data_IF_391500908727
#
_entry.id   IF_391500908727
#
_cell.length_a   1.000
_cell.length_b   1.000
_cell.length_c   1.000
_cell.angle_alpha   90.00
_cell.angle_beta   90.00
_cell.angle_gamma   90.00
#
_symmetry.space_group_name_H-M   'P 1'
#
loop_
_entity.id
_entity.type
_entity.pdbx_description
1 polymer ?
#
# COMPACT_ATOMS: atom_id res chain seq x y z
N UNK A 1 -31.51 -3.59 23.80
CA UNK A 1 -30.97 -3.30 23.21
C UNK A 1 -29.95 -2.55 23.19
N UNK A 2 -28.40 -2.36 23.47
CA UNK A 2 -27.67 -1.49 23.38
C UNK A 2 -27.42 -0.46 22.36
N UNK A 3 -27.08 0.78 22.31
CA UNK A 3 -27.57 1.45 21.10
C UNK A 3 -26.26 1.38 20.36
N UNK A 4 -25.24 1.02 20.82
CA UNK A 4 -24.09 0.29 20.43
C UNK A 4 -24.44 -0.89 19.13
N UNK A 5 -24.97 -1.93 19.99
CA UNK A 5 -25.71 -3.23 19.16
C UNK A 5 -26.58 -2.62 17.94
N UNK A 6 -27.64 -2.04 18.85
CA UNK A 6 -28.35 -1.30 17.71
C UNK A 6 -27.75 -0.73 16.42
N UNK A 7 -27.01 0.40 16.15
CA UNK A 7 -26.04 0.78 15.01
C UNK A 7 -25.47 -0.29 14.51
N UNK A 8 -24.76 -0.99 14.94
CA UNK A 8 -24.30 -2.53 14.05
C UNK A 8 -24.94 -3.00 13.27
N UNK A 9 -26.15 -3.28 14.27
CA UNK A 9 -27.47 -4.45 12.86
C UNK A 9 -28.10 -3.28 11.68
N UNK A 10 -28.20 -1.84 12.30
CA UNK A 10 -28.74 -1.11 11.37
C UNK A 10 -28.06 -0.67 9.84
N UNK A 11 -26.79 -0.70 10.44
CA UNK A 11 -26.04 -0.25 9.50
C UNK A 11 -25.72 -1.33 8.09
N UNK A 12 -25.75 -2.65 8.93
CA UNK A 12 -25.55 -4.05 7.96
C UNK A 12 -26.74 -4.08 7.42
N UNK A 13 -27.83 -3.80 7.87
CA UNK A 13 -29.28 -3.99 6.91
C UNK A 13 -29.50 -3.01 6.07
N UNK A 14 -29.28 -1.93 6.74
CA UNK A 14 -28.85 -0.69 5.49
C UNK A 14 -28.75 -1.03 4.30
N UNK A 15 -27.07 -1.26 4.34
CA UNK A 15 -26.48 -1.87 3.30
C UNK A 15 -27.23 -3.37 2.44
N UNK A 16 -27.53 -3.89 3.14
CA UNK A 16 -28.18 -5.12 2.02
C UNK A 16 -29.38 -4.45 1.62
N UNK A 17 -30.23 -3.09 2.07
CA UNK A 17 -31.39 -2.93 1.59
C UNK A 17 -31.14 -2.17 0.64
N UNK A 18 -29.82 -1.22 0.03
CA UNK A 18 -29.36 -0.49 -0.84
C UNK A 18 -29.03 -1.62 -1.98
N UNK A 19 -28.61 -2.93 -1.80
CA UNK A 19 -27.83 -3.57 -2.59
C UNK A 19 -29.14 -4.43 -2.94
N UNK A 20 -29.68 -4.51 -2.49
CA UNK A 20 -31.37 -5.48 -3.19
C UNK A 20 -32.36 -4.53 -3.99
N UNK A 21 -32.32 -3.06 -3.25
CA UNK A 21 -33.08 -2.14 -4.10
C UNK A 21 -32.25 -1.56 -5.12
N UNK A 22 -30.73 -1.81 -5.19
CA UNK A 22 -30.26 -1.35 -6.96
C UNK A 22 -30.66 -3.20 -7.64
N UNK A 23 -30.50 -4.17 -6.59
CA UNK A 23 -30.68 -5.27 -7.75
C UNK A 23 -32.41 -5.30 -8.29
N UNK A 24 -33.24 -4.91 -7.90
CA UNK A 24 -34.35 -5.00 -8.29
C UNK A 24 -35.09 -3.43 -9.45
N UNK A 25 -34.38 -2.77 -9.07
CA UNK A 25 -34.79 -1.37 -9.66
C UNK A 25 -33.68 -0.96 -10.70
N UNK A 26 -32.68 -1.52 -10.97
CA UNK A 26 -31.56 -1.04 -11.91
C UNK A 26 -31.52 -2.14 -13.15
N UNK A 27 -31.62 -1.78 -14.46
CA UNK A 27 -31.96 -2.44 -15.58
C UNK A 27 -30.52 -3.35 -15.91
N UNK A 28 -31.18 -4.89 -15.86
CA UNK A 28 -30.14 -5.82 -16.31
C UNK A 28 -30.02 -6.06 -18.14
N UNK A 29 -28.95 -4.96 -18.82
CA UNK A 29 -29.29 -6.08 -20.03
C UNK A 29 -27.87 -6.45 -20.60
N UNK A 30 -27.53 -7.66 -20.32
CA UNK A 30 -26.22 -8.68 -20.22
C UNK A 30 -26.00 -9.06 -21.66
N UNK A 31 -24.91 -8.51 -21.86
CA UNK A 31 -24.11 -8.75 -23.38
C UNK A 31 -22.71 -9.18 -23.26
N UNK A 32 -22.54 -9.82 -24.29
CA UNK A 32 -21.03 -10.88 -24.00
C UNK A 32 -19.66 -9.67 -23.81
N UNK A 33 -19.76 -8.95 -24.49
CA UNK A 33 -18.94 -7.90 -24.53
C UNK A 33 -18.54 -6.59 -22.85
N UNK A 34 -19.99 -6.68 -22.51
CA UNK A 34 -20.56 -6.38 -20.79
C UNK A 34 -19.10 -7.45 -19.61
N UNK A 35 -19.36 -8.39 -20.18
CA UNK A 35 -18.76 -9.49 -19.04
C UNK A 35 -17.23 -9.44 -19.34
N UNK A 36 -16.89 -9.42 -20.59
CA UNK A 36 -15.58 -9.46 -21.00
C UNK A 36 -14.63 -8.22 -20.53
N UNK A 37 -13.67 -8.19 -20.03
CA UNK A 37 -12.62 -7.42 -19.77
C UNK A 37 -12.22 -6.49 -20.58
N UNK A 38 -12.81 -5.33 -20.33
CA UNK A 38 -12.09 -3.94 -21.24
C UNK A 38 -10.67 -3.92 -21.66
N UNK A 39 -10.78 -4.07 -23.16
CA UNK A 39 -9.00 -3.81 -23.77
C UNK A 39 -9.31 -3.20 -24.69
N UNK A 40 -8.19 -2.42 -24.82
CA UNK A 40 -8.36 -1.58 -26.10
C UNK A 40 -8.02 -2.31 -27.31
N UNK A 41 -8.49 -3.44 -27.74
CA UNK A 41 -8.51 -3.61 -29.23
C UNK A 41 -8.08 -5.43 -29.04
N UNK A 42 -7.45 -5.71 -28.09
CA UNK A 42 -6.17 -6.68 -28.04
C UNK A 42 -7.06 -7.79 -26.89
N UNK A 43 -7.39 -9.41 -27.22
CA UNK A 43 -7.60 -9.81 -26.41
C UNK A 43 -6.23 -10.42 -25.42
N UNK A 44 -6.80 -10.80 -23.92
CA UNK A 44 -5.69 -10.71 -22.77
C UNK A 44 -5.06 -11.92 -23.40
N UNK A 45 -3.32 -12.18 -23.11
CA UNK A 45 -2.91 -13.15 -23.24
C UNK A 45 -3.17 -14.06 -22.64
N UNK A 46 -3.29 -14.90 -23.26
CA UNK A 46 -3.81 -16.30 -22.70
C UNK A 46 -2.29 -16.88 -22.10
N UNK A 47 -2.30 -17.29 -20.70
CA UNK A 47 -0.99 -17.48 -20.05
C UNK A 47 -0.04 -16.74 -18.93
N UNK A 48 -0.11 -15.33 -19.84
CA UNK A 48 0.29 -14.70 -18.32
C UNK A 48 -0.31 -13.65 -17.27
N UNK A 49 -1.01 -14.40 -16.41
CA UNK A 49 -1.32 -13.98 -15.18
C UNK A 49 -0.84 -13.30 -13.93
N UNK A 50 1.02 -13.42 -14.30
CA UNK A 50 1.69 -12.52 -13.45
C UNK A 50 2.24 -11.49 -14.10
N UNK A 51 2.37 -10.43 -13.67
CA UNK A 51 2.93 -9.17 -13.93
C UNK A 51 4.32 -9.17 -13.19
N UNK A 52 5.60 -8.43 -14.50
CA UNK A 52 6.26 -8.44 -13.89
C UNK A 52 6.78 -7.22 -13.07
N UNK A 53 6.37 -7.02 -11.25
CA UNK A 53 6.31 -6.28 -10.51
C UNK A 53 7.60 -6.09 -9.37
N UNK A 54 8.10 -4.70 -9.37
CA UNK A 54 9.43 -4.59 -8.71
C UNK A 54 9.69 -5.00 -6.87
N UNK A 55 10.37 -5.42 -6.69
CA UNK A 55 10.92 -6.15 -5.39
C UNK A 55 10.22 -4.66 -4.38
N UNK A 56 9.92 -3.32 -4.87
CA UNK A 56 10.25 -2.71 -3.43
C UNK A 56 8.93 -2.20 -3.37
N UNK A 57 7.56 -2.69 -3.78
CA UNK A 57 6.27 -2.93 -3.14
C UNK A 57 6.16 -3.62 -2.22
N UNK A 58 7.40 -4.71 -2.30
CA UNK A 58 7.14 -5.52 -1.22
C UNK A 58 7.77 -5.67 -0.41
N UNK A 59 8.94 -4.38 0.19
CA UNK A 59 9.67 -3.59 0.63
C UNK A 59 8.96 -2.74 1.17
N UNK A 60 7.92 -1.80 0.97
CA UNK A 60 7.06 -1.00 1.61
C UNK A 60 6.03 -1.66 2.45
N UNK A 61 5.60 -2.66 1.86
CA UNK A 61 4.67 -3.59 2.99
C UNK A 61 5.54 -4.14 4.11
N UNK A 62 6.91 -4.36 3.89
CA UNK A 62 7.47 -5.29 5.18
C UNK A 62 7.28 -4.39 6.42
N UNK A 63 7.88 -2.81 5.18
CA UNK A 63 8.00 -1.68 6.75
C UNK A 63 6.48 -1.36 7.03
N UNK A 64 5.95 -1.07 6.57
CA UNK A 64 4.43 -1.04 6.99
C UNK A 64 4.07 -1.68 8.30
N UNK A 65 4.13 -3.09 7.65
CA UNK A 65 4.45 -4.11 8.89
C UNK A 65 4.52 -4.01 9.99
N UNK A 66 6.28 -3.52 9.89
CA UNK A 66 6.85 -3.75 11.19
C UNK A 66 6.60 -2.59 12.10
N UNK A 67 6.09 -1.45 11.24
CA UNK A 67 5.57 -0.07 12.15
C UNK A 67 4.27 -0.51 12.39
N UNK A 68 3.24 -1.13 12.27
CA UNK A 68 2.46 -1.11 13.01
C UNK A 68 2.63 -2.29 13.81
N UNK A 69 3.23 -3.49 13.58
CA UNK A 69 3.69 -3.71 14.79
C UNK A 69 4.13 -2.93 16.10
N UNK A 70 4.91 -2.01 15.18
CA UNK A 70 5.50 -1.45 16.48
C UNK A 70 4.04 -0.53 17.73
N UNK A 71 3.34 -0.02 17.25
CA UNK A 71 2.47 0.59 17.59
C UNK A 71 1.61 -0.34 18.20
N UNK A 72 1.04 -1.56 17.93
CA UNK A 72 0.24 -2.21 18.51
C UNK A 72 1.33 -2.75 20.32
N UNK A 73 2.55 -2.92 20.15
CA UNK A 73 2.84 -2.94 21.45
C UNK A 73 3.25 -2.26 22.25
N UNK A 74 3.35 -0.73 21.75
CA UNK A 74 3.35 0.55 22.40
C UNK A 74 1.50 0.48 23.41
N UNK A 75 0.53 0.06 22.61
CA UNK A 75 -0.53 0.51 23.50
C UNK A 75 -1.10 -0.27 24.40
N UNK A 76 -0.30 -1.31 25.15
CA UNK A 76 -0.59 -1.97 26.16
C UNK A 76 0.33 -0.87 27.30
N UNK A 77 1.00 -0.29 26.67
CA UNK A 77 2.08 0.55 27.80
C UNK A 77 1.11 1.76 27.62
N UNK A 78 0.70 2.42 26.86
CA UNK A 78 -0.03 3.09 26.98
C UNK A 78 -1.28 3.21 28.19
N UNK A 79 -2.02 1.96 27.66
CA UNK A 79 -3.04 1.85 29.01
C UNK A 79 -2.61 1.47 30.08
N UNK A 80 -1.29 1.09 30.19
CA UNK A 80 -0.84 1.18 31.84
C UNK A 80 -0.08 1.77 32.33
N UNK A 81 0.24 3.04 32.00
CA UNK A 81 1.36 4.10 32.09
C UNK A 81 1.19 4.56 33.31
N UNK A 82 0.24 4.60 33.74
CA UNK A 82 0.55 4.89 35.39
C UNK A 82 0.86 4.05 36.38
N UNK A 83 0.51 2.44 36.39
CA UNK A 83 1.47 1.52 37.12
C UNK A 83 3.13 1.13 36.85
N UNK A 84 2.98 1.17 35.09
CA UNK A 84 4.94 0.90 34.85
C UNK A 84 5.62 2.37 35.31
N UNK A 85 5.14 3.56 35.51
CA UNK A 85 6.06 4.30 35.94
C UNK A 85 7.29 4.77 35.08
N UNK A 86 8.29 5.49 35.44
CA UNK A 86 9.52 5.82 34.47
C UNK A 86 10.14 4.67 34.12
N UNK A 87 10.20 3.34 34.75
CA UNK A 87 10.92 2.43 34.68
C UNK A 87 9.88 1.60 32.97
N UNK A 88 9.12 1.19 33.07
CA UNK A 88 8.23 1.31 31.65
C UNK A 88 8.59 2.44 30.47
N UNK A 89 8.59 3.58 30.96
CA UNK A 89 8.65 4.21 29.82
C UNK A 89 10.25 4.80 29.11
N UNK A 90 10.89 4.49 30.14
CA UNK A 90 12.69 3.85 29.39
C UNK A 90 12.52 3.06 28.92
N UNK A 91 11.84 2.03 28.73
CA UNK A 91 11.70 0.53 28.15
C UNK A 91 11.60 0.25 27.13
N UNK A 92 10.05 1.74 26.74
CA UNK A 92 9.31 1.71 25.47
C UNK A 92 10.20 3.08 24.69
N UNK A 93 10.61 3.58 25.47
CA UNK A 93 11.55 4.80 24.40
C UNK A 93 12.44 4.28 23.75
N UNK A 94 13.20 3.23 24.70
CA UNK A 94 14.75 2.68 24.07
C UNK A 94 14.06 1.43 22.91
N UNK A 95 12.89 1.19 22.95
CA UNK A 95 12.08 -0.37 22.25
C UNK A 95 12.03 1.18 20.92
N UNK A 96 11.20 1.93 20.97
CA UNK A 96 10.87 2.82 19.77
C UNK A 96 12.31 3.54 19.06
N UNK A 97 13.11 3.96 19.79
CA UNK A 97 14.51 3.83 19.26
C UNK A 97 15.07 2.92 18.40
N UNK A 98 15.30 1.95 19.13
CA UNK A 98 15.84 1.07 18.60
C UNK A 98 15.03 0.56 17.00
N UNK A 99 14.02 0.80 16.78
CA UNK A 99 12.69 0.28 15.47
C UNK A 99 13.17 1.59 14.92
N UNK A 100 12.75 3.02 15.27
CA UNK A 100 13.10 3.99 14.52
C UNK A 100 14.15 4.08 14.17
N UNK A 101 15.48 3.59 14.69
CA UNK A 101 16.97 3.52 13.73
C UNK A 101 17.17 2.18 12.90
N UNK A 102 16.11 1.30 13.30
CA UNK A 102 16.17 0.23 11.76
C UNK A 102 15.26 0.93 10.88
N UNK A 103 14.14 1.98 10.74
CA UNK A 103 13.54 2.43 9.65
C UNK A 103 14.19 3.35 8.90
N UNK A 104 15.15 3.90 9.57
CA UNK A 104 16.41 5.90 8.97
C UNK A 104 17.17 4.87 8.03
N UNK A 105 17.53 3.84 8.53
CA UNK A 105 18.87 2.87 8.00
C UNK A 105 17.99 2.64 6.45
N UNK A 106 16.63 1.95 6.61
CA UNK A 106 16.22 1.28 5.22
C UNK A 106 15.71 2.89 4.20
N UNK A 107 15.35 3.92 5.03
CA UNK A 107 15.49 5.18 4.08
C UNK A 107 16.63 5.55 3.39
N UNK A 108 17.77 5.80 4.23
CA UNK A 108 18.86 5.96 4.18
C UNK A 108 19.79 4.88 2.70
N UNK A 109 19.01 3.52 2.95
CA UNK A 109 19.31 2.26 1.63
C UNK A 109 18.59 2.79 0.34
N UNK A 110 17.76 4.09 -0.10
CA UNK A 110 16.84 4.22 -1.07
C UNK A 110 15.69 3.24 -1.36
N UNK A 111 15.54 2.62 -0.21
CA UNK A 111 14.96 1.43 -0.51
C UNK A 111 13.49 1.25 -0.84
N UNK A 112 12.39 2.80 -0.26
CA UNK A 112 11.54 2.94 -0.80
C UNK A 112 11.81 4.19 -1.83
N UNK A 113 12.70 4.19 -2.59
CA UNK A 113 12.56 4.98 -3.79
C UNK A 113 11.87 4.34 -4.75
N UNK A 114 10.79 4.42 -5.91
CA UNK A 114 10.50 3.81 -6.92
C UNK A 114 10.87 4.31 -8.21
N UNK A 115 12.22 3.92 -8.96
CA UNK A 115 12.67 4.02 -9.54
C UNK A 115 12.13 3.17 -11.18
N UNK A 116 11.57 4.70 -12.07
CA UNK A 116 11.59 4.32 -13.35
C UNK A 116 12.42 3.79 -14.51
N UNK A 117 12.54 2.86 -15.40
CA UNK A 117 12.96 2.06 -15.97
C UNK A 117 13.51 3.55 -16.86
N UNK A 118 12.51 4.56 -17.55
CA UNK A 118 12.38 5.26 -18.46
C UNK A 118 13.22 6.31 -18.01
N UNK A 119 13.34 6.92 -17.21
CA UNK A 119 14.93 7.81 -16.56
C UNK A 119 15.90 7.14 -16.36
N UNK A 120 16.61 5.95 -16.63
CA UNK A 120 17.32 5.84 -16.69
C UNK A 120 17.64 5.87 -18.30
N UNK A 121 17.49 5.23 -19.04
CA UNK A 121 17.31 5.22 -20.45
C UNK A 121 17.55 6.17 -21.37
N UNK A 122 16.78 7.31 -20.95
CA UNK A 122 16.94 9.13 -20.92
C UNK A 122 18.14 10.05 -20.56
N UNK A 123 18.52 9.18 -19.66
CA UNK A 123 19.90 9.91 -19.24
C UNK A 123 20.99 9.27 -19.83
N UNK A 124 21.20 8.20 -20.21
CA UNK A 124 22.11 7.46 -20.71
C UNK A 124 22.68 7.85 -22.25
N UNK A 125 20.68 8.32 -23.01
CA UNK A 125 20.78 8.71 -24.57
C UNK A 125 20.95 10.77 -24.83
N UNK A 126 21.11 10.97 -23.57
CA UNK A 126 21.44 12.15 -23.65
C UNK A 126 22.49 12.38 -23.14
N UNK A 127 23.16 11.28 -22.13
CA UNK A 127 24.78 11.49 -22.15
C UNK A 127 25.39 11.27 -23.52
N UNK A 128 25.30 9.99 -24.36
CA UNK A 128 25.78 9.97 -25.47
C UNK A 128 25.48 10.87 -26.98
N UNK A 129 24.80 11.40 -26.95
CA UNK A 129 23.91 12.21 -27.49
C UNK A 129 25.03 13.62 -27.81
N UNK A 130 25.48 13.99 -26.35
CA UNK A 130 26.49 15.19 -25.92
C UNK A 130 27.57 15.15 -26.14
N UNK A 131 27.89 13.48 -25.81
CA UNK A 131 29.41 13.23 -26.15
C UNK A 131 29.89 12.74 -27.63
N UNK A 132 28.93 12.80 -28.43
CA UNK A 132 29.00 12.63 -30.26
C UNK A 132 28.50 13.71 -30.52
N UNK A 133 28.16 14.67 -30.01
CA UNK A 133 28.36 16.51 -30.57
C UNK A 133 29.64 17.09 -29.75
N UNK A 134 30.26 16.68 -28.88
CA UNK A 134 31.42 17.36 -28.52
C UNK A 134 32.86 16.44 -29.04
N UNK A 135 32.47 15.22 -29.46
CA UNK A 135 33.86 13.87 -30.22
C UNK A 135 33.86 14.41 -31.92
N UNK A 136 32.94 15.63 -32.46
CA UNK A 136 32.85 16.06 -33.54
C UNK A 136 32.96 17.37 -33.69
N UNK A 137 33.38 18.21 -32.49
CA UNK A 137 33.59 19.47 -32.71
C UNK A 137 35.44 19.64 -32.51
#
# INVERSE_FOLDING_TARGET
MNSITFLFIFVSVLTLLFLVLNFVLAPHNPYQEKYSIFECGFHSFLGQNRTQFGVKFFIFALVYLLLDLEIIIIYPFGLSGYENGIYGLIIVLIFIGIITAGFVFELGKNALKIDSRQSNNFYHKSTEFINTFVENK
#
